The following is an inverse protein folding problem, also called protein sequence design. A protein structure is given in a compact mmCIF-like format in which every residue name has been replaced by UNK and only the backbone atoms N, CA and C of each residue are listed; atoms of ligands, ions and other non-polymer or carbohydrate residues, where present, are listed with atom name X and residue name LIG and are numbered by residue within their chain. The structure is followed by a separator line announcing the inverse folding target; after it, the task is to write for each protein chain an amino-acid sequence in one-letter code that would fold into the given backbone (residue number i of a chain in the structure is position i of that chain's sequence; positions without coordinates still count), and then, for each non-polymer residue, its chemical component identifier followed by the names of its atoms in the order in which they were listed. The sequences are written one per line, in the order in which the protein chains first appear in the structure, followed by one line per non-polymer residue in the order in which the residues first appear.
data_IF_014793299197
#
_entry.id   IF_014793299197
#
_cell.length_a   1.000
_cell.length_b   1.000
_cell.length_c   1.000
_cell.angle_alpha   90.00
_cell.angle_beta   90.00
_cell.angle_gamma   90.00
#
_symmetry.space_group_name_H-M   'P 1'
#
loop_
_entity.id
_entity.type
_entity.pdbx_description
1 polymer ?
#
# COMPACT_ATOMS: atom_id res chain seq x y z
N UNK A 1 -12.64 14.42 -15.23
CA UNK A 1 -12.46 13.97 -13.68
C UNK A 1 -11.01 14.14 -13.75
N UNK A 2 -10.95 15.38 -12.62
CA UNK A 2 -9.60 15.45 -12.27
C UNK A 2 -8.74 15.15 -11.20
N UNK A 3 -9.72 14.00 -10.12
CA UNK A 3 -9.17 13.46 -8.88
C UNK A 3 -9.74 11.89 -9.61
N UNK A 4 -8.36 11.27 -8.28
CA UNK A 4 -8.90 10.10 -8.89
C UNK A 4 -9.69 9.70 -8.22
N UNK A 5 -10.33 8.34 -8.27
CA UNK A 5 -11.75 7.67 -7.43
C UNK A 5 -10.76 6.46 -6.57
N UNK A 6 -10.61 7.43 -5.43
CA UNK A 6 -10.00 6.40 -4.13
C UNK A 6 -11.13 5.30 -4.08
N UNK A 7 -10.82 4.59 -3.79
CA UNK A 7 -11.42 3.25 -3.20
C UNK A 7 -10.82 2.86 -1.92
N UNK A 8 -11.84 2.08 -0.99
CA UNK A 8 -11.15 1.93 0.35
C UNK A 8 -11.98 0.43 0.39
N UNK A 9 -11.37 -0.46 1.33
CA UNK A 9 -11.31 -2.00 1.41
C UNK A 9 -11.26 -2.27 2.15
N UNK A 10 -12.15 -2.71 3.78
CA UNK A 10 -11.82 -3.30 5.12
C UNK A 10 -10.85 -4.53 5.24
N UNK A 11 -10.26 -4.95 5.89
CA UNK A 11 -9.53 -6.05 6.16
C UNK A 11 -10.03 -6.97 7.32
N UNK A 12 -9.85 -8.01 6.98
CA UNK A 12 -10.85 -9.17 7.59
C UNK A 12 -9.86 -10.21 8.05
N UNK A 13 -10.11 -10.65 9.20
CA UNK A 13 -9.66 -12.16 9.77
C UNK A 13 -10.85 -13.10 9.89
N UNK A 14 -11.39 -13.59 8.72
CA UNK A 14 -12.72 -14.32 8.96
C UNK A 14 -13.65 -12.73 8.94
N UNK A 15 -14.07 -13.49 10.16
CA UNK A 15 -15.56 -12.20 9.86
C UNK A 15 -15.19 -11.01 10.81
N UNK A 16 -13.73 -10.78 11.43
CA UNK A 16 -13.80 -10.38 12.26
C UNK A 16 -12.95 -8.93 11.12
N UNK A 17 -13.32 -7.69 11.21
CA UNK A 17 -12.27 -6.26 11.05
C UNK A 17 -11.17 -5.82 12.02
N UNK A 18 -10.13 -5.90 11.10
CA UNK A 18 -8.79 -5.74 11.45
C UNK A 18 -7.87 -4.60 11.40
N UNK A 19 -8.75 -4.14 9.90
CA UNK A 19 -8.11 -3.07 9.52
C UNK A 19 -8.72 -2.51 8.72
N UNK A 20 -7.98 -1.07 7.74
CA UNK A 20 -8.46 -0.94 6.64
C UNK A 20 -7.65 -0.52 5.22
N UNK A 21 -8.22 -0.42 4.28
CA UNK A 21 -6.92 0.33 3.01
C UNK A 21 -7.67 0.65 2.11
N UNK A 22 -7.03 2.05 1.75
CA UNK A 22 -7.42 2.88 0.42
C UNK A 22 -6.49 2.96 -0.70
N UNK A 23 -6.28 3.44 -1.76
CA UNK A 23 -5.90 2.76 -2.85
C UNK A 23 -6.76 3.10 -4.24
N UNK A 24 -6.29 3.76 -5.26
CA UNK A 24 -6.83 4.05 -6.31
C UNK A 24 -5.61 4.42 -7.67
N UNK A 25 -6.14 4.30 -8.48
CA UNK A 25 -5.12 4.86 -9.89
C UNK A 25 -5.57 6.78 -9.75
N UNK A 26 -4.01 7.33 -10.20
CA UNK A 26 -3.96 8.73 -9.94
C UNK A 26 -3.88 8.99 -11.62
N UNK A 27 -4.07 10.33 -11.81
CA UNK A 27 -3.95 11.10 -13.39
C UNK A 27 -2.80 10.54 -14.09
N UNK A 28 -1.74 10.36 -13.52
CA UNK A 28 -0.85 9.71 -14.09
C UNK A 28 -0.24 8.92 -14.57
N UNK A 29 -1.66 7.70 -14.32
CA UNK A 29 -1.52 6.21 -14.34
C UNK A 29 -1.23 5.44 -13.50
N UNK A 30 -0.54 6.11 -12.80
CA UNK A 30 0.13 5.09 -11.37
C UNK A 30 -1.28 4.80 -10.62
N UNK A 31 -0.72 3.36 -9.58
CA UNK A 31 -1.79 2.85 -9.23
C UNK A 31 -1.13 3.60 -7.74
N UNK A 32 -1.72 3.93 -6.31
CA UNK A 32 -1.16 4.18 -5.72
C UNK A 32 -2.01 3.34 -4.32
N UNK A 33 -1.11 2.90 -3.07
CA UNK A 33 -1.88 2.32 -2.04
C UNK A 33 -1.84 4.14 -0.51
N UNK A 34 -2.59 4.29 -0.60
CA UNK A 34 -2.63 5.55 -0.35
C UNK A 34 -2.85 5.93 1.53
N UNK A 35 -3.64 4.84 1.74
CA UNK A 35 -3.33 3.59 3.32
C UNK A 35 -3.35 2.96 3.39
N UNK A 36 -2.98 2.36 4.32
CA UNK A 36 -2.89 0.87 4.83
C UNK A 36 -2.85 0.80 6.35
N UNK A 37 -4.09 0.30 7.19
CA UNK A 37 -3.61 0.42 8.37
C UNK A 37 -4.02 -0.74 9.37
N UNK A 38 -4.10 -1.26 10.03
CA UNK A 38 -4.01 -2.43 10.86
C UNK A 38 -4.36 -1.42 12.30
N UNK A 39 -5.66 -2.34 12.76
CA UNK A 39 -6.25 -1.80 13.90
C UNK A 39 -5.15 -1.92 15.33
N UNK A 40 -4.61 -1.32 15.93
CA UNK A 40 -3.98 -1.57 17.42
C UNK A 40 -3.81 -2.31 18.13
N UNK A 41 -4.91 -3.26 18.13
CA UNK A 41 -5.14 -4.48 18.67
C UNK A 41 -4.69 -5.64 17.91
N UNK A 42 -4.64 -5.59 16.72
CA UNK A 42 -4.03 -6.42 16.09
C UNK A 42 -2.69 -6.87 15.46
N UNK A 43 -2.05 -5.80 16.09
CA UNK A 43 -0.73 -5.25 15.51
C UNK A 43 0.20 -5.92 16.48
N UNK A 44 1.53 -6.40 15.68
CA UNK A 44 2.35 -7.30 16.10
C UNK A 44 2.30 -8.71 15.77
N UNK A 45 1.19 -9.02 15.11
CA UNK A 45 0.74 -10.76 15.06
C UNK A 45 1.03 -11.05 13.47
N UNK A 46 1.49 -10.30 12.92
CA UNK A 46 2.13 -10.88 11.60
C UNK A 46 0.62 -10.04 10.78
N UNK A 47 0.05 -9.77 10.93
CA UNK A 47 -1.35 -9.84 9.74
C UNK A 47 -1.40 -8.46 9.01
N UNK A 48 0.14 -7.88 9.34
CA UNK A 48 -0.03 -6.51 8.59
C UNK A 48 0.74 -6.57 7.14
N UNK A 49 1.76 -7.77 7.36
CA UNK A 49 2.44 -8.57 5.94
C UNK A 49 1.70 -9.26 5.25
N UNK A 50 0.90 -10.13 6.05
CA UNK A 50 -0.13 -10.76 5.31
C UNK A 50 -1.01 -10.42 4.33
N UNK A 51 -1.80 -8.89 4.99
CA UNK A 51 -2.60 -8.72 4.65
C UNK A 51 -1.90 -7.54 3.23
N UNK A 52 -1.35 -7.45 3.51
CA UNK A 52 -0.02 -6.23 2.82
C UNK A 52 0.30 -6.77 1.28
N UNK A 53 0.32 -8.22 1.29
CA UNK A 53 0.59 -8.63 0.32
C UNK A 53 -0.58 -8.93 -0.28
N UNK A 54 -1.30 -9.60 0.07
CA UNK A 54 -3.09 -10.12 -0.17
C UNK A 54 -2.93 -8.92 -1.13
N UNK A 55 -3.10 -7.26 -0.26
CA UNK A 55 -3.70 -6.26 -1.19
C UNK A 55 -3.13 -6.25 -2.12
N UNK A 56 -1.59 -6.38 -2.38
CA UNK A 56 -0.83 -5.69 -3.43
C UNK A 56 -0.71 -6.80 -4.42
N UNK A 57 -1.38 -7.95 -4.22
CA UNK A 57 -1.54 -8.99 -5.85
C UNK A 57 -2.94 -8.57 -5.95
N UNK A 58 -3.97 -8.25 -5.29
CA UNK A 58 -5.21 -8.05 -5.89
C UNK A 58 -5.15 -6.71 -6.57
N UNK A 59 -4.40 -5.69 -6.14
CA UNK A 59 -3.78 -4.13 -7.07
C UNK A 59 -3.58 -4.24 -8.05
N UNK A 60 -2.79 -5.22 -8.48
CA UNK A 60 -2.09 -5.79 -9.55
C UNK A 60 -2.95 -6.30 -10.12
N UNK A 61 -3.90 -7.28 -9.83
CA UNK A 61 -5.16 -8.03 -10.74
C UNK A 61 -6.16 -7.01 -11.20
N UNK A 62 -6.63 -5.85 -10.43
CA UNK A 62 -7.57 -5.00 -10.18
C UNK A 62 -7.35 -4.02 -11.38
N UNK A 63 -5.84 -3.63 -10.93
CA UNK A 63 -5.83 -2.20 -11.92
C UNK A 63 -5.09 -2.90 -13.40
N UNK A 64 -4.45 -3.90 -13.57
CA UNK A 64 -3.91 -4.50 -14.76
C UNK A 64 -2.73 -3.36 -14.61
N UNK A 65 -1.70 -3.62 -13.70
CA UNK A 65 -1.01 -2.89 -13.71
C UNK A 65 0.32 -4.04 -13.05
N UNK A 66 1.60 -3.70 -13.19
CA UNK A 66 2.65 -4.62 -12.53
C UNK A 66 3.43 -4.11 -11.61
N UNK A 67 3.16 -2.24 -11.38
CA UNK A 67 4.09 -1.62 -10.12
C UNK A 67 2.93 -0.90 -9.61
N UNK A 68 3.27 -0.46 -7.92
CA UNK A 68 2.75 -0.10 -7.29
C UNK A 68 3.35 1.17 -6.61
N UNK A 69 2.65 2.23 -6.31
CA UNK A 69 3.74 3.32 -5.38
C UNK A 69 3.01 3.46 -3.59
N UNK A 70 4.04 4.10 -3.29
CA UNK A 70 3.18 4.86 -1.79
C UNK A 70 3.80 5.30 -1.10
N UNK A 71 3.58 6.68 -0.47
CA UNK A 71 4.90 7.25 0.02
C UNK A 71 4.67 7.29 1.32
N UNK A 72 5.40 7.68 2.28
CA UNK A 72 6.01 7.21 3.48
C UNK A 72 6.67 8.79 4.53
N UNK A 73 6.68 8.86 5.58
CA UNK A 73 7.57 10.00 6.01
C UNK A 73 8.87 8.86 6.74
N UNK A 74 9.73 10.09 6.57
CA UNK A 74 11.17 9.35 7.32
C UNK A 74 10.99 8.64 8.50
N UNK A 75 10.00 9.26 9.13
CA UNK A 75 10.37 9.00 10.55
C UNK A 75 9.09 8.17 10.87
N UNK A 76 8.68 7.53 9.87
CA UNK A 76 7.80 6.47 10.24
C UNK A 76 8.32 5.56 10.22
N UNK A 77 9.54 4.65 10.60
CA UNK A 77 10.57 3.44 10.38
C UNK A 77 9.95 1.86 10.81
N UNK A 78 8.41 2.42 10.83
CA UNK A 78 8.19 0.63 10.84
C UNK A 78 7.48 0.30 9.80
N UNK A 79 6.49 1.31 9.43
CA UNK A 79 6.06 0.80 8.17
C UNK A 79 7.11 0.96 6.78
N UNK A 80 8.24 1.84 6.65
CA UNK A 80 9.14 1.48 6.08
C UNK A 80 9.75 0.14 5.66
N UNK A 81 9.61 -0.58 7.55
CA UNK A 81 10.81 -1.94 7.34
C UNK A 81 9.49 -2.55 7.16
N UNK A 82 8.50 -2.19 6.95
CA UNK A 82 7.32 -3.40 6.51
C UNK A 82 7.30 -3.57 4.70
N UNK A 83 7.40 -1.93 4.78
CA UNK A 83 7.30 -2.06 2.88
C UNK A 83 8.73 -2.49 2.48
N UNK A 84 9.77 -2.38 2.73
CA UNK A 84 11.11 -3.09 2.18
C UNK A 84 11.01 -4.61 1.95
N UNK A 85 10.49 -5.15 3.47
CA UNK A 85 10.03 -6.90 3.61
C UNK A 85 9.20 -7.08 2.51
N UNK A 86 8.32 -5.76 2.16
CA UNK A 86 7.49 -7.11 1.00
C UNK A 86 8.19 -6.57 -0.51
N UNK A 87 9.20 -6.20 -0.30
CA UNK A 87 9.84 -5.80 -2.05
C UNK A 87 9.51 -4.41 -2.30
N UNK A 88 9.14 -3.27 -1.39
CA UNK A 88 8.92 -1.72 -2.25
C UNK A 88 10.38 -1.14 -1.80
N UNK A 89 10.84 -0.66 -3.03
CA UNK A 89 11.99 0.44 -2.83
C UNK A 89 12.14 1.55 -3.05
N UNK A 90 12.57 2.41 -1.89
CA UNK A 90 12.21 4.34 -2.08
C UNK A 90 12.96 4.47 -4.05
N UNK A 91 12.28 5.24 -4.47
CA UNK A 91 12.37 5.90 -5.94
C UNK A 91 13.17 7.14 -6.09
N UNK A 92 13.58 7.75 -4.97
CA UNK A 92 13.88 8.80 -5.45
C UNK A 92 12.84 9.98 -5.31
N UNK A 93 11.54 10.11 -5.28
CA UNK A 93 10.84 10.93 -5.58
C UNK A 93 9.95 11.19 -4.12
N UNK A 94 9.97 12.80 -4.33
CA UNK A 94 8.94 13.36 -3.25
C UNK A 94 7.46 13.82 -3.34
N UNK A 95 6.92 13.28 -2.88
CA UNK A 95 5.47 13.86 -2.57
C UNK A 95 5.12 14.93 -1.99
N UNK A 96 4.42 15.57 -2.68
CA UNK A 96 3.69 16.99 -2.32
C UNK A 96 3.81 17.50 -0.86
N UNK A 97 3.75 16.34 -0.03
CA UNK A 97 3.92 16.33 1.64
C UNK A 97 4.95 16.38 1.92
N UNK A 98 5.71 16.28 0.83
CA UNK A 98 7.23 15.52 1.83
C UNK A 98 7.29 14.36 1.79
N UNK A 99 7.01 13.53 1.62
CA UNK A 99 6.95 12.13 1.83
C UNK A 99 7.54 11.58 0.87
N UNK A 100 8.46 10.40 1.43
CA UNK A 100 9.19 9.76 0.42
C UNK A 100 8.24 8.77 -0.52
N UNK A 101 8.51 8.39 -1.55
CA UNK A 101 7.85 7.84 -2.96
C UNK A 101 8.56 6.33 -2.55
N UNK A 102 7.83 5.07 -2.47
CA UNK A 102 8.48 3.80 -2.61
C UNK A 102 7.46 2.97 -3.60
N UNK A 103 8.56 2.23 -4.51
CA UNK A 103 7.17 1.54 -5.47
C UNK A 103 7.81 0.10 -5.51
N UNK A 104 6.97 -0.69 -5.96
CA UNK A 104 7.16 -1.88 -5.54
C UNK A 104 7.13 -2.56 -7.58
N UNK A 105 7.34 -3.33 -7.87
CA UNK A 105 7.54 -3.98 -9.35
C UNK A 105 6.91 -5.54 -9.30
N UNK A 106 5.74 -5.89 -9.87
CA UNK A 106 5.60 -7.47 -9.62
C UNK A 106 6.21 -8.11 -11.02
N UNK A 107 7.04 -9.20 -10.38
CA UNK A 107 7.40 -9.99 -11.34
C UNK A 107 6.74 -10.79 -11.59
N UNK A 108 6.29 -11.66 -12.63
CA UNK A 108 5.29 -12.90 -12.81
C UNK A 108 6.53 -13.51 -13.64
N UNK A 109 7.35 -14.47 -12.95
CA UNK A 109 7.82 -15.71 -13.29
C UNK A 109 7.18 -17.06 -14.50
#
# INVERSE_FOLDING_TARGET
DQFPEWESAGIYDGNQLIGYAMYGRWQDGRVWLDRFLIDQRFQGQGYGKAACRLLMLMLIEKYQTNKLYLSVYDTNSSAIRLYQQLGFVFNGELDTNGERVMEWTYQNK
#
